data_IF_354526796026
#
_entry.id   IF_354526796026
#
_cell.length_a   1.000
_cell.length_b   1.000
_cell.length_c   1.000
_cell.angle_alpha   90.00
_cell.angle_beta   90.00
_cell.angle_gamma   90.00
#
_symmetry.space_group_name_H-M   'P 1'
#
loop_
_entity.id
_entity.type
_entity.pdbx_description
1 polymer ?
#
# COMPACT_ATOMS: atom_id res chain seq x y z
N UNK A 1 62.12 -18.53 -39.75
CA UNK A 1 62.72 -18.93 -38.65
C UNK A 1 62.80 -17.89 -37.62
N UNK A 2 61.90 -18.12 -36.79
CA UNK A 2 61.79 -17.81 -35.32
C UNK A 2 63.51 -18.07 -34.51
N UNK A 3 64.00 -17.16 -33.76
CA UNK A 3 64.72 -17.88 -32.94
C UNK A 3 64.42 -18.28 -31.79
N UNK A 4 65.03 -19.35 -31.40
CA UNK A 4 65.34 -19.78 -30.33
C UNK A 4 65.13 -19.07 -29.53
N UNK A 5 65.05 -18.85 -28.30
CA UNK A 5 65.03 -18.02 -27.19
C UNK A 5 65.37 -19.09 -26.19
N UNK A 6 66.86 -19.06 -26.19
CA UNK A 6 67.38 -19.91 -25.46
C UNK A 6 66.61 -19.76 -23.85
N UNK A 7 66.19 -20.71 -22.97
CA UNK A 7 65.72 -19.76 -21.45
C UNK A 7 66.77 -19.98 -21.04
N UNK A 8 67.18 -18.34 -20.43
CA UNK A 8 68.42 -18.28 -19.10
C UNK A 8 68.13 -18.88 -18.25
N UNK A 9 68.29 -20.04 -18.15
CA UNK A 9 68.91 -20.50 -16.74
C UNK A 9 69.27 -19.80 -15.55
N UNK A 10 68.83 -18.65 -15.22
CA UNK A 10 69.40 -17.18 -14.29
C UNK A 10 69.94 -18.76 -12.96
N UNK A 11 70.51 -18.44 -11.69
CA UNK A 11 70.88 -19.17 -10.99
C UNK A 11 69.47 -19.44 -10.23
N UNK A 12 69.60 -20.61 -9.91
CA UNK A 12 68.14 -21.09 -8.72
C UNK A 12 67.82 -20.14 -7.96
N UNK A 13 67.05 -19.94 -7.53
CA UNK A 13 66.08 -19.20 -6.37
C UNK A 13 67.08 -19.90 -4.95
N UNK A 14 67.24 -21.10 -4.99
CA UNK A 14 68.15 -21.22 -3.92
C UNK A 14 69.64 -21.15 -3.81
N UNK A 15 70.25 -20.47 -4.90
CA UNK A 15 71.38 -20.07 -4.77
C UNK A 15 72.04 -18.43 -4.99
N UNK A 16 70.97 -17.69 -5.05
CA UNK A 16 70.66 -15.95 -4.57
C UNK A 16 71.00 -15.99 -3.37
N UNK A 17 71.67 -15.16 -3.15
CA UNK A 17 72.00 -13.87 -2.13
C UNK A 17 70.71 -13.67 -1.36
N UNK A 18 70.55 -13.32 0.16
CA UNK A 18 69.60 -12.49 0.87
C UNK A 18 69.46 -11.41 0.45
N UNK A 19 70.71 -10.23 -0.03
CA UNK A 19 70.42 -8.80 -0.27
C UNK A 19 69.42 -9.16 -1.50
N UNK A 20 70.22 -9.92 -2.56
CA UNK A 20 69.69 -10.06 -4.21
C UNK A 20 68.16 -10.66 -4.42
N UNK A 21 67.53 -11.35 -3.06
CA UNK A 21 66.62 -11.80 -3.09
C UNK A 21 65.29 -10.66 -2.42
N UNK A 22 65.98 -10.06 -1.65
CA UNK A 22 65.08 -8.90 -0.92
C UNK A 22 65.00 -7.68 -1.72
N UNK A 23 65.94 -7.09 -2.82
CA UNK A 23 65.94 -6.16 -3.73
C UNK A 23 65.02 -6.35 -4.87
N UNK A 24 65.00 -7.82 -5.23
CA UNK A 24 63.81 -8.21 -6.04
C UNK A 24 62.03 -8.29 -5.66
N UNK A 25 62.48 -8.19 -4.12
CA UNK A 25 60.94 -8.11 -3.86
C UNK A 25 60.95 -6.64 -3.35
N UNK A 26 61.89 -5.62 -3.06
CA UNK A 26 61.43 -4.22 -2.91
C UNK A 26 61.15 -3.56 -4.47
N UNK A 27 61.92 -4.04 -5.54
CA UNK A 27 62.06 -3.26 -6.70
C UNK A 27 60.29 -3.52 -6.95
N UNK A 28 59.63 -5.04 -6.35
CA UNK A 28 58.14 -4.67 -7.01
C UNK A 28 57.24 -4.39 -5.41
N UNK A 29 57.70 -4.13 -4.29
CA UNK A 29 57.30 -3.81 -3.35
C UNK A 29 55.30 -3.39 -3.63
N UNK A 30 55.30 -2.50 -4.38
CA UNK A 30 53.95 -1.84 -4.79
C UNK A 30 53.26 -2.48 -5.14
N UNK A 31 53.79 -3.48 -6.16
CA UNK A 31 52.39 -4.50 -6.64
C UNK A 31 52.28 -5.99 -5.84
N UNK A 32 53.46 -5.90 -4.89
CA UNK A 32 52.86 -6.95 -4.05
C UNK A 32 52.00 -6.43 -3.07
N UNK A 33 51.86 -5.42 -2.31
CA UNK A 33 51.20 -4.89 -1.64
C UNK A 33 49.54 -4.58 -2.06
N UNK A 34 49.33 -4.32 -4.12
CA UNK A 34 48.58 -4.21 -4.07
C UNK A 34 47.62 -5.90 -4.31
N UNK A 35 48.22 -6.68 -4.88
CA UNK A 35 47.87 -7.67 -5.64
C UNK A 35 47.83 -9.11 -4.53
N UNK A 36 48.66 -9.07 -3.33
CA UNK A 36 48.65 -10.47 -2.34
C UNK A 36 47.35 -9.53 -1.44
N UNK A 37 46.58 -10.70 -1.12
CA UNK A 37 45.89 -10.81 0.15
C UNK A 37 46.74 -11.43 1.37
N UNK A 38 47.16 -11.45 2.39
CA UNK A 38 48.05 -12.09 3.39
C UNK A 38 47.53 -12.65 4.29
N UNK A 39 45.84 -12.99 4.08
CA UNK A 39 45.23 -13.71 4.62
C UNK A 39 45.41 -15.14 3.83
N UNK A 40 45.88 -14.82 2.79
CA UNK A 40 45.81 -16.40 1.73
C UNK A 40 46.92 -16.78 2.01
N UNK A 41 48.18 -15.72 2.31
CA UNK A 41 49.81 -16.20 2.98
C UNK A 41 50.29 -16.52 3.64
N UNK A 42 49.35 -15.98 4.54
CA UNK A 42 49.90 -16.26 6.11
C UNK A 42 49.77 -18.12 6.52
N UNK A 43 48.92 -18.94 5.99
CA UNK A 43 48.68 -19.68 6.54
C UNK A 43 49.87 -20.80 6.08
N UNK A 44 50.34 -20.02 4.87
CA UNK A 44 51.55 -20.71 4.61
C UNK A 44 53.02 -20.43 5.26
N UNK A 45 53.38 -19.31 5.44
CA UNK A 45 53.75 -18.62 6.29
C UNK A 45 54.11 -19.39 7.69
N UNK A 46 53.23 -19.97 8.35
CA UNK A 46 53.62 -20.32 9.23
C UNK A 46 53.80 -21.84 9.46
N UNK A 47 53.23 -22.60 8.31
CA UNK A 47 53.77 -23.67 7.98
C UNK A 47 55.19 -24.02 8.00
N UNK A 48 55.56 -22.66 7.00
CA UNK A 48 56.97 -22.60 6.61
C UNK A 48 57.86 -22.15 8.22
N UNK A 49 57.62 -22.12 8.96
CA UNK A 49 57.35 -21.56 10.79
C UNK A 49 58.54 -20.04 10.48
N UNK A 50 58.08 -19.37 9.25
CA UNK A 50 58.60 -18.09 9.24
C UNK A 50 57.99 -17.17 10.18
N UNK A 51 56.76 -17.09 10.28
CA UNK A 51 55.81 -16.70 11.08
C UNK A 51 55.29 -17.27 12.59
N UNK A 52 55.06 -16.76 13.59
CA UNK A 52 54.97 -16.93 14.79
C UNK A 52 53.13 -16.58 14.95
N UNK A 53 52.49 -16.99 15.79
CA UNK A 53 51.49 -17.27 16.21
C UNK A 53 51.24 -15.61 16.45
N UNK A 54 52.30 -14.94 17.21
CA UNK A 54 51.93 -13.90 17.89
C UNK A 54 52.04 -12.70 16.78
N UNK A 55 52.55 -13.00 15.61
CA UNK A 55 52.77 -11.88 14.40
C UNK A 55 51.36 -12.16 13.54
N UNK A 56 50.59 -12.87 13.84
CA UNK A 56 49.75 -13.21 12.57
C UNK A 56 48.04 -12.21 13.85
N UNK A 57 47.92 -12.40 14.74
CA UNK A 57 47.41 -11.27 15.79
C UNK A 57 47.87 -10.11 15.36
N UNK A 58 48.65 -9.64 15.71
CA UNK A 58 49.26 -8.60 14.96
C UNK A 58 48.93 -7.94 13.73
N UNK A 59 49.60 -8.97 12.59
CA UNK A 59 48.79 -8.26 11.24
C UNK A 59 47.51 -8.56 11.17
N UNK A 60 46.60 -8.91 11.72
CA UNK A 60 45.36 -9.43 11.43
C UNK A 60 44.36 -8.23 11.91
N UNK A 61 45.03 -7.93 12.89
CA UNK A 61 44.11 -5.93 13.44
C UNK A 61 44.46 -4.91 12.88
N UNK A 62 45.40 -5.02 11.74
CA UNK A 62 45.21 -3.87 10.80
C UNK A 62 44.22 -3.73 10.09
N UNK A 63 43.40 -2.29 10.34
CA UNK A 63 42.49 -2.49 9.45
C UNK A 63 42.50 -2.28 8.12
N UNK A 64 43.57 -1.85 7.18
CA UNK A 64 43.69 -1.71 6.09
C UNK A 64 44.61 -2.55 5.42
N UNK A 65 43.97 -3.46 3.92
CA UNK A 65 44.95 -3.70 3.46
C UNK A 65 46.78 -3.90 2.71
N UNK A 66 46.54 -2.05 2.39
CA UNK A 66 47.76 -1.78 1.96
C UNK A 66 48.89 -1.61 3.23
N UNK A 67 48.19 -1.32 4.20
CA UNK A 67 49.09 -1.13 5.62
C UNK A 67 49.82 -2.88 6.13
N UNK A 68 48.56 -3.43 6.38
CA UNK A 68 48.52 -4.82 6.32
C UNK A 68 50.31 -5.67 5.37
N UNK A 69 49.72 -5.68 4.08
CA UNK A 69 50.80 -6.02 3.51
C UNK A 69 52.00 -5.17 3.41
N UNK A 70 52.67 -4.23 3.98
CA UNK A 70 53.62 -3.56 3.62
C UNK A 70 54.46 -3.90 5.13
N UNK A 71 53.12 -3.67 6.56
CA UNK A 71 53.88 -4.06 7.43
C UNK A 71 54.61 -6.07 7.69
N UNK A 72 53.66 -7.04 6.90
CA UNK A 72 54.20 -8.36 6.88
C UNK A 72 55.13 -7.95 5.94
N UNK A 73 55.50 -7.34 5.03
CA UNK A 73 56.77 -7.77 4.25
C UNK A 73 57.59 -6.87 5.27
N UNK A 74 58.06 -6.07 6.08
CA UNK A 74 58.83 -5.95 6.86
C UNK A 74 58.89 -6.83 8.05
N UNK A 75 58.19 -7.39 8.67
CA UNK A 75 58.16 -8.48 9.42
C UNK A 75 59.07 -9.75 8.63
N UNK A 76 58.22 -10.04 7.43
CA UNK A 76 59.39 -10.77 6.88
C UNK A 76 60.91 -10.58 6.51
N UNK A 77 61.30 -9.18 6.39
CA UNK A 77 62.53 -9.19 6.17
C UNK A 77 63.49 -9.42 7.51
N UNK A 78 62.59 -9.14 8.74
CA UNK A 78 63.77 -9.34 9.80
C UNK A 78 63.62 -11.14 10.45
N UNK A 79 63.35 -12.19 8.97
CA UNK A 79 63.29 -13.04 8.79
C UNK A 79 64.64 -13.46 8.06
N UNK A 80 65.15 -12.33 7.91
CA UNK A 80 66.03 -12.60 6.04
C UNK A 80 65.85 -13.51 5.20
N UNK A 81 66.87 -13.92 4.76
CA UNK A 81 66.91 -15.16 3.79
C UNK A 81 65.50 -15.93 3.55
N UNK A 82 65.07 -16.74 4.97
CA UNK A 82 64.16 -17.73 4.99
C UNK A 82 62.44 -16.83 4.83
N UNK A 83 62.66 -15.66 4.97
CA UNK A 83 61.43 -14.68 4.97
C UNK A 83 61.58 -14.22 3.16
N UNK A 84 62.28 -14.00 2.87
CA UNK A 84 61.98 -13.56 1.07
C UNK A 84 61.65 -15.16 0.27
N UNK A 85 62.52 -16.06 0.71
CA UNK A 85 61.98 -17.84 -0.04
C UNK A 85 60.98 -17.74 0.52
N UNK A 86 60.08 -17.61 1.73
CA UNK A 86 58.73 -18.34 1.93
C UNK A 86 57.80 -17.34 1.11
N UNK A 87 57.91 -16.16 1.05
CA UNK A 87 57.59 -15.20 0.26
C UNK A 87 57.04 -15.67 -1.22
N UNK A 88 58.62 -15.51 -1.74
CA UNK A 88 58.39 -16.06 -3.13
C UNK A 88 57.95 -17.58 -3.59
N UNK A 89 57.68 -18.17 -2.36
CA UNK A 89 57.37 -19.63 -2.86
C UNK A 89 56.10 -19.67 -2.59
N UNK A 90 55.46 -18.80 -1.79
CA UNK A 90 53.53 -18.61 -1.08
C UNK A 90 53.32 -17.34 -2.60
N UNK A 91 53.90 -17.01 -3.21
CA UNK A 91 53.67 -16.11 -4.43
C UNK A 91 53.36 -17.12 -5.67
N UNK A 92 54.79 -18.18 -5.72
CA UNK A 92 54.71 -19.11 -6.82
C UNK A 92 53.43 -20.21 -6.69
N UNK A 93 52.69 -20.37 -5.15
CA UNK A 93 51.58 -21.14 -4.94
C UNK A 93 50.33 -20.28 -5.20
N UNK A 94 50.17 -19.24 -5.18
CA UNK A 94 48.94 -18.81 -4.64
C UNK A 94 48.50 -17.10 -5.31
N UNK A 95 49.83 -16.72 -6.42
CA UNK A 95 49.70 -15.91 -7.13
C UNK A 95 50.41 -16.43 -8.63
N UNK A 96 50.92 -17.04 -9.22
CA UNK A 96 51.20 -17.56 -10.03
C UNK A 96 51.56 -16.66 -11.18
N UNK A 97 50.45 -15.83 -11.39
CA UNK A 97 51.11 -14.78 -12.32
C UNK A 97 51.55 -13.54 -11.81
N UNK A 98 51.75 -13.25 -10.84
CA UNK A 98 51.91 -12.24 -9.56
C UNK A 98 53.78 -12.58 -9.62
N UNK A 99 53.85 -13.71 -9.44
CA UNK A 99 54.88 -14.40 -9.19
C UNK A 99 55.97 -14.03 -10.38
N UNK A 100 55.54 -14.52 -11.33
CA UNK A 100 56.25 -14.14 -13.20
C UNK A 100 56.69 -13.09 -13.01
N UNK A 101 56.00 -11.65 -12.48
CA UNK A 101 55.51 -10.17 -12.76
C UNK A 101 56.68 -9.72 -12.08
N UNK A 102 57.03 -10.45 -10.91
CA UNK A 102 58.54 -9.96 -9.37
C UNK A 102 59.58 -11.05 -10.29
N UNK A 103 59.51 -12.04 -10.08
CA UNK A 103 60.65 -12.92 -10.64
C UNK A 103 61.07 -12.64 -12.13
N UNK A 104 60.33 -12.80 -13.28
CA UNK A 104 61.00 -12.86 -14.51
C UNK A 104 60.75 -14.48 -14.65
N UNK A 105 60.24 -15.40 -13.97
CA UNK A 105 60.05 -16.83 -13.81
C UNK A 105 58.73 -17.63 -14.20
N UNK A 106 58.77 -18.58 -14.84
CA UNK A 106 57.84 -19.42 -14.78
C UNK A 106 57.32 -20.01 -13.43
N UNK A 107 56.04 -20.05 -13.10
CA UNK A 107 55.75 -20.30 -11.43
C UNK A 107 56.33 -22.23 -11.92
N UNK A 108 57.30 -22.73 -11.28
CA UNK A 108 57.25 -24.64 -11.40
C UNK A 108 55.97 -25.24 -10.34
N UNK A 109 55.66 -26.36 -10.92
CA UNK A 109 54.71 -27.23 -9.89
C UNK A 109 55.92 -28.47 -9.28
N UNK A 110 56.80 -28.70 -9.78
CA UNK A 110 58.00 -29.23 -9.37
C UNK A 110 58.53 -29.43 -7.79
N UNK A 111 58.45 -30.46 -7.04
CA UNK A 111 58.64 -30.41 -5.17
C UNK A 111 60.11 -30.24 -5.08
N UNK A 112 60.80 -30.50 -5.94
CA UNK A 112 62.24 -30.33 -5.99
C UNK A 112 63.07 -28.91 -6.31
N UNK A 113 61.90 -27.99 -6.98
CA UNK A 113 62.39 -26.39 -6.63
C UNK A 113 62.13 -25.89 -5.70
N UNK A 114 61.46 -26.45 -4.47
CA UNK A 114 60.98 -25.83 -2.98
C UNK A 114 62.24 -25.84 -2.16
N UNK A 115 63.11 -24.81 -1.52
CA UNK A 115 63.56 -24.82 -0.62
C UNK A 115 64.36 -25.63 0.07
N UNK A 116 63.12 -26.78 0.73
CA UNK A 116 63.01 -27.33 1.99
C UNK A 116 62.33 -26.96 2.88
N UNK A 117 61.86 -25.74 2.94
CA UNK A 117 61.08 -24.75 4.34
C UNK A 117 60.22 -25.42 4.56
N UNK A 118 59.64 -26.30 4.02
CA UNK A 118 58.39 -27.17 4.56
C UNK A 118 58.47 -28.75 3.73
N UNK A 119 58.25 -29.65 4.72
CA UNK A 119 58.18 -31.22 4.14
C UNK A 119 57.01 -31.24 3.06
N UNK A 120 57.01 -32.24 2.06
CA UNK A 120 56.07 -32.24 1.06
C UNK A 120 54.51 -33.33 1.91
N UNK A 121 54.82 -33.92 2.92
CA UNK A 121 53.49 -34.37 3.73
C UNK A 121 52.82 -32.91 4.73
N UNK A 122 53.64 -31.87 4.78
CA UNK A 122 52.93 -30.90 5.33
C UNK A 122 52.52 -29.61 4.30
N UNK A 123 53.41 -30.14 2.98
CA UNK A 123 52.89 -28.99 1.95
C UNK A 123 51.67 -29.82 0.90
N UNK A 124 51.04 -30.75 1.27
CA UNK A 124 50.11 -31.67 0.59
C UNK A 124 49.07 -31.51 1.64
N UNK A 125 49.21 -31.49 2.68
CA UNK A 125 48.09 -31.32 3.67
C UNK A 125 47.11 -30.11 4.01
N UNK A 126 48.65 -28.89 3.65
CA UNK A 126 48.00 -27.57 3.53
C UNK A 126 47.27 -27.18 2.56
N UNK A 127 47.54 -27.78 0.88
CA UNK A 127 46.85 -28.31 -0.19
C UNK A 127 45.26 -28.41 -0.51
N UNK A 128 45.61 -29.62 0.14
CA UNK A 128 44.32 -30.11 0.40
C UNK A 128 43.18 -29.23 1.43
N UNK A 129 44.18 -29.26 2.59
CA UNK A 129 42.83 -27.86 3.40
C UNK A 129 42.59 -26.77 2.77
N UNK A 130 43.28 -26.27 1.96
CA UNK A 130 43.34 -25.04 1.28
C UNK A 130 41.67 -25.17 0.37
N UNK A 131 42.19 -26.04 -0.63
CA UNK A 131 41.26 -26.44 -1.41
C UNK A 131 39.97 -27.04 -0.94
N UNK A 132 40.22 -27.40 0.07
CA UNK A 132 38.51 -28.26 0.92
C UNK A 132 37.78 -27.23 1.33
N UNK A 133 38.86 -25.70 2.03
CA UNK A 133 38.03 -24.81 2.39
C UNK A 133 37.31 -23.85 1.45
N UNK A 134 38.59 -23.53 0.17
CA UNK A 134 37.46 -22.80 -0.99
C UNK A 134 36.68 -23.46 -1.46
N UNK A 135 36.23 -24.73 -1.61
CA UNK A 135 35.08 -25.70 -2.09
C UNK A 135 34.13 -24.97 -1.54
N UNK A 136 34.18 -25.56 -0.08
CA UNK A 136 33.29 -25.42 1.11
C UNK A 136 32.48 -23.82 1.02
N UNK A 137 33.86 -22.56 0.79
CA UNK A 137 32.74 -21.50 0.28
C UNK A 137 32.76 -21.16 -0.66
N UNK A 138 33.00 -21.73 -1.44
CA UNK A 138 32.07 -21.67 -2.95
C UNK A 138 31.26 -22.08 -2.98
N UNK A 139 30.55 -23.66 -2.39
CA UNK A 139 29.05 -23.93 -1.94
C UNK A 139 28.28 -23.32 -1.51
N UNK A 140 28.62 -22.74 -0.08
CA UNK A 140 28.07 -21.97 0.53
C UNK A 140 27.64 -20.82 0.20
N UNK A 141 28.33 -19.97 -0.87
CA UNK A 141 28.28 -19.22 -1.41
C UNK A 141 27.09 -19.32 -2.32
N UNK A 142 27.47 -20.19 -3.16
CA UNK A 142 26.00 -21.11 -4.16
C UNK A 142 25.04 -20.97 -3.53
N UNK A 143 24.39 -21.62 -2.45
CA UNK A 143 23.82 -21.89 -1.54
C UNK A 143 22.50 -20.11 -1.44
N UNK A 144 23.68 -19.41 -0.98
CA UNK A 144 23.50 -18.01 -0.60
C UNK A 144 23.05 -17.59 -1.69
N UNK A 145 23.63 -17.46 -2.49
CA UNK A 145 22.76 -16.58 -3.93
C UNK A 145 21.44 -17.70 -4.29
N UNK A 146 21.68 -18.47 -4.42
CA UNK A 146 20.06 -19.67 -5.01
C UNK A 146 19.11 -18.92 -3.90
N UNK A 147 19.61 -18.53 -2.29
CA UNK A 147 18.53 -18.60 -1.62
C UNK A 147 17.91 -17.28 -1.92
N UNK A 148 19.26 -16.42 -2.24
CA UNK A 148 18.65 -14.80 -2.46
C UNK A 148 18.05 -14.68 -3.98
N UNK A 149 17.87 -15.56 -4.73
CA UNK A 149 17.29 -15.92 -6.01
C UNK A 149 15.97 -16.20 -5.58
N UNK A 150 15.17 -17.41 -4.95
CA UNK A 150 14.38 -17.46 -4.43
C UNK A 150 13.67 -16.20 -4.10
N UNK A 151 14.12 -15.79 -2.98
CA UNK A 151 13.34 -14.84 -2.12
C UNK A 151 12.58 -13.53 -3.26
N UNK A 152 13.83 -13.60 -4.55
CA UNK A 152 13.50 -12.32 -5.30
C UNK A 152 12.60 -12.80 -5.96
N UNK A 153 12.37 -13.76 -6.28
CA UNK A 153 11.22 -14.59 -7.42
C UNK A 153 9.87 -14.62 -6.63
N UNK A 154 9.99 -14.56 -4.82
CA UNK A 154 8.74 -14.59 -4.16
C UNK A 154 8.59 -13.21 -4.18
N UNK A 155 9.41 -12.51 -3.50
CA UNK A 155 9.11 -10.70 -3.78
C UNK A 155 8.40 -9.92 -5.12
N UNK A 156 8.97 -10.71 -6.46
CA UNK A 156 8.14 -10.52 -7.42
C UNK A 156 6.93 -10.27 -7.79
N UNK A 157 6.57 -12.17 -7.55
CA UNK A 157 5.19 -12.72 -7.33
C UNK A 157 4.42 -11.95 -6.48
N UNK A 158 4.70 -11.23 -5.03
CA UNK A 158 4.26 -10.48 -4.32
C UNK A 158 3.67 -9.42 -4.96
N UNK A 159 4.75 -8.41 -5.59
CA UNK A 159 4.71 -7.31 -6.26
C UNK A 159 3.23 -7.45 -7.45
N UNK A 160 4.02 -8.21 -8.03
CA UNK A 160 2.72 -8.64 -9.27
C UNK A 160 0.83 -8.74 -8.58
N UNK A 161 0.78 -9.72 -7.63
CA UNK A 161 -0.27 -9.35 -7.00
C UNK A 161 -0.91 -8.30 -6.58
N UNK A 162 -0.04 -7.70 -6.19
CA UNK A 162 -0.23 -6.22 -4.94
C UNK A 162 -0.53 -5.13 -6.51
N UNK A 163 -0.12 -5.53 -7.60
CA UNK A 163 0.05 -4.71 -9.07
C UNK A 163 -2.01 -5.19 -9.34
N UNK A 164 -1.95 -5.59 -9.02
CA UNK A 164 -3.30 -7.02 -9.69
C UNK A 164 -4.47 -6.37 -9.06
N UNK A 165 -4.24 -6.33 -7.33
CA UNK A 165 -5.15 -6.10 -6.80
C UNK A 165 -5.66 -4.48 -7.12
N UNK A 166 -4.19 -3.64 -7.24
CA UNK A 166 -4.25 -1.95 -7.17
C UNK A 166 -5.36 -1.71 -8.45
N UNK A 167 -4.90 -2.25 -9.45
CA UNK A 167 -5.83 -1.97 -10.55
C UNK A 167 -7.36 -2.43 -10.71
N UNK A 168 -7.76 -3.55 -9.89
CA UNK A 168 -8.93 -3.72 -9.20
C UNK A 168 -9.60 -2.49 -8.48
N UNK A 169 -8.52 -2.07 -8.05
CA UNK A 169 -9.38 -1.33 -6.90
C UNK A 169 -9.40 0.06 -7.64
N UNK A 170 -8.57 0.49 -8.26
CA UNK A 170 -8.74 1.61 -9.30
C UNK A 170 -10.02 1.05 -10.40
N UNK A 171 -10.15 0.51 -10.91
CA UNK A 171 -11.26 -0.27 -11.81
C UNK A 171 -12.60 -0.04 -10.87
N UNK A 172 -12.58 -0.24 -9.81
CA UNK A 172 -14.02 -0.32 -8.78
C UNK A 172 -14.11 0.82 -8.27
N UNK A 173 -13.24 1.92 -8.12
CA UNK A 173 -13.21 3.20 -7.68
C UNK A 173 -13.74 4.12 -8.48
N UNK A 174 -13.41 3.81 -10.58
CA UNK A 174 -13.73 4.85 -11.01
C UNK A 174 -15.49 4.45 -11.13
N UNK A 175 -15.71 3.22 -11.18
CA UNK A 175 -17.24 2.83 -11.31
C UNK A 175 -18.12 3.34 -10.21
N UNK A 176 -16.90 3.55 -8.63
CA UNK A 176 -18.47 4.40 -7.89
C UNK A 176 -18.00 5.58 -7.87
N UNK A 177 -16.89 6.37 -8.49
CA UNK A 177 -17.15 7.78 -8.93
C UNK A 177 -17.99 8.05 -9.69
N UNK A 178 -18.26 7.52 -11.15
CA UNK A 178 -19.10 7.22 -12.11
C UNK A 178 -21.01 7.31 -11.54
N UNK A 179 -20.56 5.98 -10.97
CA UNK A 179 -22.23 5.88 -9.69
C UNK A 179 -22.65 7.84 -9.05
N UNK A 180 -21.74 8.10 -8.02
CA UNK A 180 -21.59 9.24 -7.64
C UNK A 180 -22.11 10.34 -8.59
N UNK A 181 -21.47 10.67 -9.44
CA UNK A 181 -21.81 11.57 -10.86
C UNK A 181 -23.09 11.24 -10.96
N UNK A 182 -23.90 10.35 -11.22
CA UNK A 182 -25.19 9.83 -11.65
C UNK A 182 -26.35 10.16 -10.97
N UNK A 183 -25.76 9.52 -9.31
CA UNK A 183 -26.87 10.08 -8.25
C UNK A 183 -26.96 12.00 -8.01
N UNK A 184 -25.80 12.05 -8.26
CA UNK A 184 -26.06 13.58 -8.56
C UNK A 184 -26.63 14.62 -9.20
N UNK A 185 -26.69 14.14 -10.91
CA UNK A 185 -27.29 14.50 -11.92
C UNK A 185 -28.88 13.91 -10.86
N UNK A 186 -29.13 12.75 -10.85
CA UNK A 186 -30.55 12.60 -10.51
C UNK A 186 -31.15 13.62 -9.41
N UNK A 187 -30.20 13.45 -8.32
CA UNK A 187 -30.89 14.57 -7.52
C UNK A 187 -30.97 15.79 -7.84
N UNK A 188 -30.48 16.59 -8.78
CA UNK A 188 -30.22 17.89 -9.05
C UNK A 188 -31.44 18.32 -10.10
N UNK A 189 -31.97 16.58 -10.55
CA UNK A 189 -33.24 16.61 -11.52
C UNK A 189 -34.39 17.25 -10.39
N UNK A 190 -34.25 16.20 -9.27
CA UNK A 190 -35.62 16.32 -8.48
C UNK A 190 -35.60 17.48 -7.52
N UNK A 191 -34.11 17.96 -7.38
CA UNK A 191 -34.87 19.48 -7.20
C UNK A 191 -35.42 20.61 -8.24
N UNK A 192 -35.07 19.84 -9.42
CA UNK A 192 -35.47 20.77 -10.30
C UNK A 192 -37.02 21.12 -10.08
N UNK A 193 -37.55 19.55 -10.42
CA UNK A 193 -38.98 18.98 -10.28
C UNK A 193 -39.36 19.80 -9.02
N UNK A 194 -38.95 20.02 -7.97
CA UNK A 194 -39.64 20.10 -6.51
C UNK A 194 -39.70 21.87 -6.52
N UNK A 195 -38.55 22.78 -7.56
CA UNK A 195 -38.98 23.83 -7.80
C UNK A 195 -40.03 24.17 -8.69
N UNK A 196 -40.08 23.68 -9.95
CA UNK A 196 -41.15 23.70 -10.97
C UNK A 196 -42.65 23.25 -10.44
N UNK A 197 -42.54 22.43 -9.08
CA UNK A 197 -44.30 21.96 -8.36
C UNK A 197 -44.33 23.25 -7.74
N UNK A 198 -43.43 24.03 -7.16
CA UNK A 198 -43.76 24.84 -5.89
C UNK A 198 -43.93 25.79 -7.04
N UNK A 199 -43.64 26.63 -8.08
CA UNK A 199 -44.00 27.60 -8.80
C UNK A 199 -46.01 27.21 -9.63
N UNK A 200 -45.63 25.88 -10.08
CA UNK A 200 -47.17 25.46 -10.11
C UNK A 200 -47.70 25.91 -9.51
N UNK A 201 -47.86 25.67 -8.00
CA UNK A 201 -48.13 25.19 -6.62
C UNK A 201 -48.80 26.91 -6.71
N UNK A 202 -47.71 27.87 -6.49
CA UNK A 202 -47.90 29.56 -6.64
C UNK A 202 -49.19 30.10 -7.62
N UNK A 203 -48.67 29.55 -9.18
CA UNK A 203 -49.61 30.28 -9.85
C UNK A 203 -50.95 29.49 -9.97
N UNK A 204 -51.49 28.31 -9.43
CA UNK A 204 -52.87 27.99 -9.40
C UNK A 204 -53.22 28.50 -7.97
N UNK A 205 -52.49 28.73 -6.92
CA UNK A 205 -52.80 29.44 -5.84
C UNK A 205 -54.04 30.66 -6.19
N UNK A 206 -52.74 31.75 -7.38
CA UNK A 206 -52.91 33.15 -8.08
C UNK A 206 -54.28 33.06 -8.50
N UNK A 207 -54.34 31.95 -9.53
CA UNK A 207 -55.41 31.59 -10.35
C UNK A 207 -56.94 31.43 -9.35
N UNK A 208 -57.06 30.46 -7.99
CA UNK A 208 -58.20 30.64 -7.41
C UNK A 208 -58.18 32.15 -6.49
N UNK A 209 -57.23 32.74 -6.11
CA UNK A 209 -57.67 33.84 -5.93
C UNK A 209 -57.87 34.69 -6.30
N UNK A 210 -58.01 34.68 -7.99
CA UNK A 210 -58.54 35.48 -9.29
C UNK A 210 -59.61 35.19 -9.26
N UNK A 211 -59.94 33.68 -9.34
CA UNK A 211 -61.63 33.46 -9.33
C UNK A 211 -62.45 33.60 -8.14
N UNK A 212 -61.92 33.38 -7.06
CA UNK A 212 -62.42 33.93 -5.79
C UNK A 212 -62.75 35.52 -6.09
N UNK A 213 -62.12 36.30 -6.66
CA UNK A 213 -62.24 37.98 -6.79
C UNK A 213 -63.51 37.90 -7.87
N UNK A 214 -63.17 37.09 -9.17
CA UNK A 214 -64.40 37.40 -9.84
C UNK A 214 -66.01 36.81 -9.24
N UNK A 215 -65.72 35.68 -8.44
CA UNK A 215 -67.61 35.41 -8.15
C UNK A 215 -67.81 36.73 -6.95
N UNK A 216 -66.79 37.08 -6.07
CA UNK A 216 -67.36 38.47 -5.49
C UNK A 216 -67.92 39.17 -6.34
N UNK A 217 -67.10 39.76 -7.57
CA UNK A 217 -67.78 40.61 -8.17
C UNK A 217 -69.32 40.32 -8.97
N UNK A 218 -69.19 39.31 -8.97
CA UNK A 218 -70.26 38.19 -10.11
C UNK A 218 -71.45 39.02 -9.42
N UNK A 219 -71.25 38.12 -7.70
CA UNK A 219 -72.25 38.40 -6.66
C UNK A 219 -72.92 39.90 -6.04
N UNK A 220 -72.07 41.28 -5.98
CA UNK A 220 -72.41 42.24 -6.13
C UNK A 220 -73.40 42.44 -7.43
N UNK A 221 -72.90 42.27 -8.86
CA UNK A 221 -73.52 42.77 -9.57
C UNK A 221 -75.13 42.03 -9.55
N UNK A 222 -75.10 40.84 -9.26
CA UNK A 222 -76.48 39.52 -9.10
C UNK A 222 -77.62 41.02 -8.15
N UNK A 223 -76.76 41.03 -6.93
CA UNK A 223 -77.34 42.04 -5.73
C UNK A 223 -77.78 43.24 -6.84
N UNK A 224 -77.10 44.51 -7.12
CA UNK A 224 -77.51 45.31 -8.06
C UNK A 224 -78.56 45.16 -9.08
N UNK A 225 -78.55 43.87 -9.91
CA UNK A 225 -79.42 43.58 -10.79
C UNK A 225 -80.75 43.08 -10.06
N UNK A 226 -80.90 42.58 -8.96
CA UNK A 226 -81.96 42.26 -8.35
C UNK A 226 -82.99 43.29 -7.37
N UNK A 227 -81.81 44.46 -7.34
CA UNK A 227 -82.17 45.72 -6.67
C UNK A 227 -82.87 46.38 -7.90
N UNK A 228 -82.32 47.03 -8.74
CA UNK A 228 -83.09 47.04 -10.09
C UNK A 228 -84.59 46.58 -10.33
N UNK A 229 -84.34 45.72 -10.64
CA UNK A 229 -85.42 44.98 -10.37
C UNK A 229 -86.65 45.31 -9.51
N UNK A 230 -86.52 45.23 -8.39
CA UNK A 230 -87.24 45.68 -7.47
C UNK A 230 -87.96 47.31 -7.68
N UNK A 231 -86.58 48.17 -7.78
CA UNK A 231 -87.02 49.26 -8.13
C UNK A 231 -87.93 49.33 -9.41
N UNK A 232 -87.50 48.52 -10.45
CA UNK A 232 -88.53 49.03 -11.94
C UNK A 232 -90.13 48.49 -11.40
N UNK A 233 -90.24 47.49 -10.62
CA UNK A 233 -91.04 46.90 -9.82
C UNK A 233 -92.20 47.59 -9.12
N UNK A 234 -91.73 48.31 -8.46
CA UNK A 234 -92.28 49.84 -7.59
C UNK A 234 -91.87 50.66 -8.40
N UNK A 235 -91.91 51.47 -9.34
CA UNK A 235 -92.01 52.41 -10.59
C UNK A 235 -93.74 52.20 -11.38
N UNK A 236 -93.35 50.72 -11.67
CA UNK A 236 -94.71 50.16 -12.36
C UNK A 236 -95.73 50.57 -11.59
N UNK A 237 -95.54 49.92 -10.34
CA UNK A 237 -96.93 50.07 -9.63
C UNK A 237 -97.60 51.34 -9.21
N UNK A 238 -96.67 52.43 -9.75
CA UNK A 238 -97.22 53.63 -9.35
C UNK A 238 -97.06 54.83 -10.52
N UNK A 239 -97.35 53.73 -11.50
CA UNK A 239 -97.96 54.09 -12.90
C UNK A 239 -99.09 53.61 -13.68
N UNK A 240 -99.73 52.79 -13.11
CA UNK A 240 -100.66 51.94 -13.04
C UNK A 240 -101.69 52.31 -12.35
N UNK A 241 -102.27 53.91 -12.63
CA UNK A 241 -103.54 54.30 -12.58
C UNK A 241 -104.60 53.84 -13.15
N UNK A 242 -105.70 53.07 -12.56
CA UNK A 242 -106.94 52.31 -13.68
C UNK A 242 -107.18 51.60 -14.32
N UNK A 243 -107.78 50.88 -13.95
CA UNK A 243 -108.44 49.76 -15.01
C UNK A 243 -107.66 48.60 -15.61
N UNK A 244 -107.65 47.21 -14.47
CA UNK A 244 -108.26 45.73 -15.67
C UNK A 244 -107.18 44.73 -14.45
N UNK A 245 -108.75 43.85 -13.89
CA UNK A 245 -108.31 43.04 -12.87
C UNK A 245 -108.29 41.63 -13.66
N UNK A 246 -107.82 42.24 -15.20
CA UNK A 246 -107.10 40.50 -15.34
C UNK A 246 -105.31 40.87 -15.67
N UNK A 247 -104.98 42.29 -15.65
CA UNK A 247 -103.15 42.90 -15.81
C UNK A 247 -103.00 42.24 -14.58
N UNK A 248 -103.51 42.39 -13.16
CA UNK A 248 -103.04 42.04 -11.87
C UNK A 248 -103.17 40.43 -11.07
N UNK A 249 -104.31 39.82 -12.18
CA UNK A 249 -104.34 38.22 -12.25
C UNK A 249 -103.26 37.57 -13.04
N UNK A 250 -103.06 38.51 -13.94
CA UNK A 250 -101.57 38.01 -15.37
C UNK A 250 -100.28 38.44 -14.68
N UNK A 251 -100.18 39.10 -13.94
CA UNK A 251 -99.03 39.61 -13.26
C UNK A 251 -98.94 38.92 -12.34
N UNK A 252 -100.08 38.47 -11.15
CA UNK A 252 -99.59 37.56 -10.00
C UNK A 252 -99.96 36.77 -10.80
N UNK A 253 -99.83 35.61 -11.80
CA UNK A 253 -99.65 34.49 -11.87
C UNK A 253 -98.02 34.44 -12.03
N UNK A 254 -97.69 35.27 -13.00
CA UNK A 254 -96.26 35.83 -13.82
C UNK A 254 -95.34 36.43 -12.23
N UNK A 255 -95.94 37.30 -10.95
CA UNK A 255 -95.06 37.60 -10.46
C UNK A 255 -95.31 36.65 -9.39
N UNK A 256 -95.99 36.41 -8.73
CA UNK A 256 -95.94 35.43 -8.02
C UNK A 256 -94.39 34.85 -7.12
N UNK A 257 -94.62 35.51 -5.87
CA UNK A 257 -93.39 35.68 -4.67
C UNK A 257 -92.79 34.33 -4.68
N UNK A 258 -93.90 33.53 -5.07
CA UNK A 258 -93.85 31.89 -5.19
C UNK A 258 -92.63 31.64 -6.13
N UNK A 259 -93.12 31.81 -7.60
CA UNK A 259 -92.61 31.94 -9.02
C UNK A 259 -90.79 31.87 -9.36
N UNK A 260 -91.07 33.74 -8.45
CA UNK A 260 -89.40 34.22 -8.93
C UNK A 260 -88.45 33.81 -7.57
N UNK A 261 -89.28 33.34 -6.15
CA UNK A 261 -88.51 32.72 -4.85
C UNK A 261 -87.86 31.37 -5.46
N UNK A 262 -88.64 30.91 -6.40
CA UNK A 262 -88.54 29.46 -7.05
C UNK A 262 -87.68 29.69 -7.97
N UNK A 263 -87.82 29.93 -8.81
CA UNK A 263 -86.53 30.46 -9.87
C UNK A 263 -85.08 30.87 -9.22
N UNK A 264 -85.61 31.91 -8.23
CA UNK A 264 -84.21 32.54 -7.58
C UNK A 264 -83.47 31.35 -6.50
N UNK A 265 -84.10 30.53 -5.99
CA UNK A 265 -84.12 29.14 -5.05
C UNK A 265 -83.60 28.13 -6.34
N UNK A 266 -83.92 28.09 -7.19
CA UNK A 266 -83.61 27.21 -7.84
C UNK A 266 -81.88 27.67 -8.60
N UNK A 267 -82.10 28.63 -9.05
CA UNK A 267 -80.85 29.10 -9.43
C UNK A 267 -80.06 29.37 -7.93
N UNK A 268 -79.75 29.93 -6.85
CA UNK A 268 -79.34 30.04 -5.96
C UNK A 268 -78.67 28.36 -5.45
N UNK A 269 -79.83 27.38 -5.83
CA UNK A 269 -79.59 26.05 -5.45
C UNK A 269 -78.88 25.40 -6.56
N UNK A 270 -78.73 25.67 -7.96
CA UNK A 270 -77.90 25.50 -8.76
C UNK A 270 -76.75 26.34 -8.84
N UNK A 271 -76.63 27.04 -8.44
CA UNK A 271 -75.16 27.55 -8.33
C UNK A 271 -74.43 27.36 -6.82
N UNK A 272 -75.42 26.76 -5.73
CA UNK A 272 -74.63 26.03 -4.91
C UNK A 272 -74.17 24.39 -5.24
N UNK A 273 -74.62 24.24 -5.84
CA UNK A 273 -74.80 22.49 -6.51
C UNK A 273 -73.93 22.72 -7.42
N UNK A 274 -73.23 24.04 -8.19
CA UNK A 274 -72.18 23.72 -9.20
C UNK A 274 -71.15 24.11 -8.52
N UNK A 275 -71.16 25.12 -7.15
CA UNK A 275 -70.13 25.47 -6.08
C UNK A 275 -69.82 23.96 -5.27
N UNK A 276 -70.62 23.30 -4.84
CA UNK A 276 -70.61 22.43 -3.74
C UNK A 276 -69.65 21.16 -5.03
N UNK A 277 -70.13 20.89 -6.33
CA UNK A 277 -69.64 19.78 -7.46
C UNK A 277 -68.01 20.52 -7.60
N UNK A 278 -68.38 21.87 -8.17
CA UNK A 278 -66.10 22.19 -7.96
C UNK A 278 -65.52 22.06 -6.82
N UNK A 279 -66.15 21.85 -5.52
CA UNK A 279 -65.53 21.74 -4.49
C UNK A 279 -65.19 20.41 -4.18
N UNK A 280 -66.40 19.34 -4.42
CA UNK A 280 -65.86 17.78 -4.20
C UNK A 280 -65.03 17.87 -5.28
N UNK A 281 -65.35 17.96 -6.27
CA UNK A 281 -64.04 17.89 -7.39
C UNK A 281 -62.73 18.61 -7.17
N UNK A 282 -62.47 19.24 -6.84
CA UNK A 282 -61.09 19.55 -6.50
C UNK A 282 -60.35 18.77 -4.84
N UNK A 283 -61.55 18.26 -4.05
CA UNK A 283 -61.38 17.63 -2.70
C UNK A 283 -60.87 15.71 -3.32
N UNK A 284 -61.60 15.97 -4.65
CA UNK A 284 -61.09 14.32 -4.66
C UNK A 284 -59.50 14.45 -5.46
N UNK A 285 -59.27 15.67 -6.74
CA UNK A 285 -57.92 16.16 -7.17
C UNK A 285 -56.90 16.21 -6.21
N UNK A 286 -57.18 16.81 -4.74
CA UNK A 286 -56.63 17.02 -3.44
C UNK A 286 -56.21 15.62 -3.16
N UNK A 287 -56.87 14.81 -3.29
CA UNK A 287 -57.03 13.50 -2.33
C UNK A 287 -56.25 12.73 -3.03
N UNK A 288 -56.17 12.67 -4.65
CA UNK A 288 -55.73 11.37 -5.37
C UNK A 288 -54.07 11.70 -5.51
N UNK A 289 -53.83 13.37 -5.49
CA UNK A 289 -52.66 14.23 -5.01
C UNK A 289 -51.88 13.81 -3.58
N UNK A 290 -52.81 13.86 -2.89
CA UNK A 290 -52.06 13.23 -1.31
C UNK A 290 -51.77 12.06 -1.21
N UNK A 291 -52.62 10.67 -2.03
CA UNK A 291 -51.91 9.60 -1.76
C UNK A 291 -51.13 9.30 -2.80
N UNK A 292 -50.78 10.17 -3.91
CA UNK A 292 -49.59 9.81 -4.61
C UNK A 292 -48.33 10.11 -4.19
N UNK A 293 -48.81 11.73 -3.39
CA UNK A 293 -47.40 11.95 -2.71
C UNK A 293 -46.58 10.95 -1.33
N UNK A 294 -48.41 10.16 -0.79
CA UNK A 294 -47.75 9.21 0.21
C UNK A 294 -47.40 7.83 -0.36
N UNK A 295 -47.61 7.67 -1.92
CA UNK A 295 -46.83 6.97 -2.72
C UNK A 295 -45.46 6.90 -2.40
N UNK A 296 -45.04 8.17 -3.20
CA UNK A 296 -43.53 8.43 -3.57
C UNK A 296 -43.59 8.27 -2.18
N UNK A 297 -43.71 9.13 -1.26
CA UNK A 297 -43.05 9.05 0.18
C UNK A 297 -42.36 7.45 0.63
N UNK A 298 -43.26 6.54 0.61
CA UNK A 298 -43.21 5.21 1.08
C UNK A 298 -42.06 4.28 0.28
N UNK A 299 -41.70 4.96 -1.29
CA UNK A 299 -41.06 4.25 -2.06
C UNK A 299 -39.74 5.12 -1.87
N UNK A 300 -39.37 6.35 -1.51
CA UNK A 300 -38.42 6.84 -0.76
C UNK A 300 -38.08 6.69 0.30
N UNK A 301 -38.59 5.77 1.21
CA UNK A 301 -38.34 5.80 2.25
C UNK A 301 -37.36 4.11 2.10
N UNK A 302 -38.45 3.18 1.53
CA UNK A 302 -37.62 2.11 0.79
C UNK A 302 -36.69 2.05 0.16
N UNK A 303 -36.15 3.03 -0.59
CA UNK A 303 -34.83 3.30 -1.21
C UNK A 303 -34.06 3.54 -0.07
N UNK A 304 -35.03 4.47 0.74
CA UNK A 304 -33.52 5.02 2.03
C UNK A 304 -33.56 3.88 3.02
N UNK A 305 -33.81 2.62 3.34
CA UNK A 305 -34.15 2.01 3.93
C UNK A 305 -32.74 0.76 3.44
N UNK A 306 -33.24 0.79 2.65
CA UNK A 306 -31.93 -0.49 1.45
C UNK A 306 -30.60 0.38 1.13
N UNK A 307 -30.69 1.75 0.68
CA UNK A 307 -29.31 2.25 1.05
C UNK A 307 -28.55 1.94 2.21
N UNK A 308 -29.27 2.50 3.44
CA UNK A 308 -29.19 2.53 4.76
C UNK A 308 -28.65 0.80 5.04
N UNK A 309 -29.60 0.10 4.33
CA UNK A 309 -28.94 -1.21 4.77
C UNK A 309 -27.59 -1.80 4.42
N UNK A 310 -27.27 -1.52 3.34
CA UNK A 310 -26.42 -1.68 2.55
C UNK A 310 -25.03 -0.98 2.81
N UNK A 311 -25.15 0.47 3.43
CA UNK A 311 -23.82 0.76 3.95
C UNK A 311 -23.55 0.31 5.04
N UNK A 312 -24.43 -0.08 5.99
CA UNK A 312 -24.24 -0.70 7.30
C UNK A 312 -23.77 -2.09 6.99
N UNK A 313 -24.22 -3.18 6.26
CA UNK A 313 -23.25 -4.82 5.56
C UNK A 313 -21.58 -4.30 5.51
N UNK A 314 -21.98 -2.85 4.16
CA UNK A 314 -20.42 -2.87 3.98
C UNK A 314 -19.68 -2.59 5.36
N UNK A 315 -19.64 -1.17 6.34
CA UNK A 315 -19.02 -0.94 7.23
C UNK A 315 -18.83 -2.16 7.97
N UNK A 316 -19.82 -3.43 8.22
CA UNK A 316 -19.30 -4.47 8.93
C UNK A 316 -18.31 -5.00 8.42
N UNK A 317 -18.42 -5.36 7.46
CA UNK A 317 -17.07 -6.24 6.48
C UNK A 317 -16.68 -5.78 6.59
N UNK A 318 -16.20 -4.10 6.07
CA UNK A 318 -14.86 -3.33 6.69
C UNK A 318 -14.47 -3.43 7.87
N UNK A 319 -15.37 -3.49 9.12
CA UNK A 319 -14.81 -3.82 10.47
C UNK A 319 -14.02 -5.02 10.50
N UNK A 320 -14.45 -6.14 10.14
CA UNK A 320 -14.41 -7.21 10.34
C UNK A 320 -13.38 -7.75 9.44
N UNK A 321 -12.50 -7.10 8.55
CA UNK A 321 -11.64 -7.49 7.97
C UNK A 321 -10.79 -6.80 8.42
N UNK A 322 -10.87 -5.29 9.07
CA UNK A 322 -9.81 -4.65 9.34
C UNK A 322 -9.29 -5.63 11.11
N UNK A 323 -10.22 -5.59 11.91
CA UNK A 323 -10.39 -6.79 12.83
C UNK A 323 -9.31 -7.97 12.62
N UNK A 324 -9.51 -8.66 11.60
CA UNK A 324 -8.91 -9.70 10.89
C UNK A 324 -7.71 -9.49 10.74
N UNK A 325 -7.18 -8.65 9.80
CA UNK A 325 -6.04 -8.38 9.67
C UNK A 325 -5.52 -7.26 10.95
N UNK A 326 -5.94 -7.07 11.73
CA UNK A 326 -5.27 -6.66 12.83
C UNK A 326 -4.89 -7.53 13.74
N UNK A 327 -5.65 -8.64 14.01
CA UNK A 327 -5.29 -9.68 14.91
C UNK A 327 -4.14 -10.99 14.11
N UNK A 328 -4.21 -10.90 12.52
CA UNK A 328 -3.23 -11.36 11.71
C UNK A 328 -1.83 -10.94 12.17
N UNK A 329 -2.16 -9.40 11.80
CA UNK A 329 -0.68 -8.26 12.87
C UNK A 329 0.19 -8.70 13.58
N UNK A 330 -1.25 -9.22 14.76
CA UNK A 330 -0.93 -8.86 16.14
C UNK A 330 -0.17 -10.10 16.57
N UNK A 331 -0.58 -11.10 16.20
CA UNK A 331 -0.34 -12.86 16.16
C UNK A 331 1.10 -13.23 15.78
N UNK A 332 1.04 -12.30 14.48
CA UNK A 332 2.49 -12.60 13.75
C UNK A 332 3.72 -11.59 14.09
N UNK A 333 3.59 -10.67 15.13
CA UNK A 333 4.35 -9.58 16.19
C UNK A 333 4.44 -10.46 17.05
N UNK A 334 3.18 -11.02 17.74
CA UNK A 334 3.80 -11.87 19.04
C UNK A 334 4.73 -13.13 19.01
N UNK A 335 4.15 -13.79 17.78
CA UNK A 335 5.05 -14.68 17.54
C UNK A 335 6.53 -14.97 17.19
N UNK A 336 7.04 -13.54 16.27
CA UNK A 336 8.14 -12.30 16.01
C UNK A 336 8.79 -12.79 17.54
N UNK A 337 8.28 -12.10 18.51
CA UNK A 337 8.23 -11.50 19.44
C UNK A 337 8.68 -12.66 20.60
N UNK A 338 8.17 -13.40 20.40
CA UNK A 338 7.87 -14.87 21.38
C UNK A 338 9.23 -15.51 20.89
N UNK A 339 9.82 -15.82 19.28
CA UNK A 339 11.12 -16.23 18.90
C UNK A 339 12.11 -15.51 19.00
N UNK A 340 12.29 -14.28 19.53
CA UNK A 340 13.45 -13.40 19.64
C UNK A 340 13.10 -13.76 21.40
N UNK A 341 12.20 -13.86 22.02
CA UNK A 341 12.44 -14.48 23.73
C UNK A 341 12.60 -15.62 24.18
N UNK A 342 12.26 -16.27 22.89
CA UNK A 342 12.89 -17.80 22.85
C UNK A 342 14.73 -17.83 22.87
N UNK A 343 14.80 -17.27 21.85
CA UNK A 343 16.39 -16.89 21.30
C UNK A 343 17.19 -16.06 22.73
N UNK A 344 16.79 -15.33 23.11
CA UNK A 344 17.24 -14.66 23.99
C UNK A 344 17.44 -15.61 25.53
N UNK A 345 16.09 -15.71 25.92
CA UNK A 345 16.29 -17.77 26.89
C UNK A 345 16.57 -18.97 26.47
N UNK A 346 16.91 -19.39 25.25
CA UNK A 346 18.19 -20.05 24.89
C UNK A 346 19.41 -19.81 25.00
N UNK A 347 20.02 -18.72 24.83
CA UNK A 347 21.08 -17.22 24.82
C UNK A 347 21.33 -17.25 26.75
N UNK A 348 20.77 -17.31 27.31
CA UNK A 348 20.82 -17.22 29.16
C UNK A 348 20.62 -18.70 29.51
N UNK A 349 20.03 -19.86 28.32
CA UNK A 349 20.22 -20.91 29.26
C UNK A 349 21.38 -21.73 28.70
N UNK A 350 21.91 -21.58 27.44
CA UNK A 350 23.66 -21.37 26.93
C UNK A 350 24.56 -21.26 27.99
N UNK A 351 24.24 -20.30 28.14
CA UNK A 351 24.99 -19.96 29.47
C UNK A 351 25.22 -19.93 30.68
N UNK A 352 24.03 -20.57 31.32
CA UNK A 352 23.83 -20.93 32.29
C UNK A 352 24.24 -22.58 32.52
N UNK A 353 24.05 -23.30 31.09
CA UNK A 353 24.88 -24.58 30.95
C UNK A 353 25.87 -24.93 30.46
N UNK A 354 26.94 -24.11 30.51
CA UNK A 354 28.16 -24.31 30.58
C UNK A 354 28.66 -25.03 31.88
N UNK A 355 29.17 -26.29 32.19
CA UNK A 355 29.52 -26.79 33.34
C UNK A 355 31.02 -26.62 33.55
N UNK A 356 31.13 -25.97 34.96
CA UNK A 356 32.10 -25.58 35.38
C UNK A 356 33.19 -26.63 35.31
N UNK A 357 34.13 -27.00 34.76
CA UNK A 357 34.90 -28.02 34.53
C UNK A 357 36.15 -27.28 34.61
N UNK A 358 36.63 -26.74 34.96
CA UNK A 358 38.64 -27.00 35.38
C UNK A 358 38.61 -25.73 36.74
N UNK A 359 38.51 -26.13 38.23
CA UNK A 359 39.30 -26.11 39.04
C UNK A 359 38.94 -26.75 39.98
N UNK A 360 39.45 -27.86 39.71
CA UNK A 360 39.61 -28.99 41.42
C UNK A 360 40.57 -29.88 41.08
N UNK A 361 41.51 -29.89 40.88
CA UNK A 361 42.99 -30.91 40.99
C UNK A 361 44.26 -30.27 41.09
N UNK A 362 44.62 -29.55 42.51
CA UNK A 362 46.02 -29.68 42.60
C UNK A 362 45.61 -28.90 44.34
N UNK A 363 45.67 -29.91 44.49
CA UNK A 363 47.27 -30.16 46.01
C UNK A 363 46.50 -31.49 46.69
N UNK A 364 47.71 -32.63 46.07
CA UNK A 364 47.49 -33.60 46.80
C UNK A 364 48.80 -34.44 46.29
N UNK A 365 50.09 -34.28 47.01
CA UNK A 365 51.58 -35.21 47.23
C UNK A 365 52.31 -34.79 48.15
N UNK A 366 52.17 -34.79 49.59
CA UNK A 366 52.95 -34.99 50.21
C UNK A 366 52.58 -35.12 51.79
N UNK A 367 53.01 -36.54 51.91
CA UNK A 367 52.79 -37.54 53.34
C UNK A 367 52.68 -38.53 53.16
N UNK A 368 53.60 -39.11 54.09
CA UNK A 368 54.17 -40.97 54.36
C UNK A 368 54.60 -41.31 52.90
N UNK A 369 55.77 -42.05 52.65
CA UNK A 369 56.54 -42.75 54.26
C UNK A 369 57.84 -42.11 54.41
#
# INVERSE_FOLDING_TARGET
MAGECVPCEGPDLKNMGEEELWELINDNRHRISLGVRPCIVIPYLRQARVLTEMDEDEIVKLLSPLLFTGYMLDLLRTQGRNGAVALLESLMIHYPTLYTQVTGRKPSTEPSRFSGLIKYSELTEYLVRAVTGMQRELQEAHREASRMTARCASLESEIGQIMEQEEKSRSLQADNEHMRRHLCSLQREVTKLKDEKCDLYVRYTAAIEEKSAVNKRLHDLNLQVSDAHYSLFHSQSLHSGIGSNFLCLFLCLICCPLCLRQARQDILAQDLAEAIDSQVELAEQLRCYREENEQLLSEKQGVSVCVCVCVCVCVCVCVCVCVCLFVCVCVSFLCHANSMMEKTSMMERAILTIPLLHSAHDVQESKSI
#
